data_IF_343920614367
#
_entry.id   IF_343920614367
#
_cell.length_a   1.000
_cell.length_b   1.000
_cell.length_c   1.000
_cell.angle_alpha   90.00
_cell.angle_beta   90.00
_cell.angle_gamma   90.00
#
_symmetry.space_group_name_H-M   'P 1'
#
loop_
_entity.id
_entity.type
_entity.pdbx_description
1 polymer ?
#
# COMPACT_ATOMS: atom_id res chain seq x y z
N UNK A 1 15.25 20.53 20.72
CA UNK A 1 13.46 20.60 20.78
C UNK A 1 12.86 19.74 19.09
N UNK A 2 11.87 19.21 19.28
CA UNK A 2 11.80 18.62 17.68
C UNK A 2 10.75 19.26 17.42
N UNK A 3 10.54 20.19 16.52
CA UNK A 3 9.56 21.44 16.38
C UNK A 3 8.25 20.42 15.68
N UNK A 4 8.46 19.54 14.46
CA UNK A 4 7.91 18.83 13.96
C UNK A 4 7.92 16.92 14.36
N UNK A 5 7.16 16.80 15.43
CA UNK A 5 7.06 15.80 15.46
C UNK A 5 6.16 14.56 14.94
N UNK A 6 6.83 13.97 13.86
CA UNK A 6 6.24 12.40 13.62
C UNK A 6 6.52 12.05 14.29
N UNK A 7 5.94 10.59 14.68
CA UNK A 7 6.31 9.60 15.48
C UNK A 7 6.76 8.86 14.29
N UNK A 8 8.38 8.80 13.91
CA UNK A 8 8.87 7.73 13.16
C UNK A 8 8.02 6.22 13.31
N UNK A 9 7.95 6.01 14.69
CA UNK A 9 7.60 4.61 15.11
C UNK A 9 6.59 3.80 14.82
N UNK A 10 5.69 5.04 14.87
CA UNK A 10 4.15 4.74 14.62
C UNK A 10 4.47 4.80 13.02
N UNK A 11 4.60 5.58 12.46
CA UNK A 11 4.53 5.49 10.80
C UNK A 11 5.51 3.96 10.52
N UNK A 12 6.60 4.15 10.78
CA UNK A 12 7.23 2.25 10.75
C UNK A 12 6.13 1.17 10.80
N UNK A 13 5.83 1.14 12.27
CA UNK A 13 4.49 -0.03 11.85
C UNK A 13 3.48 0.02 11.10
N UNK A 14 2.55 1.49 10.81
CA UNK A 14 1.85 1.65 9.84
C UNK A 14 2.01 1.03 8.62
N UNK A 15 3.56 1.69 7.84
CA UNK A 15 4.26 1.16 6.68
C UNK A 15 4.22 -0.18 6.77
N UNK A 16 4.63 -0.93 7.45
CA UNK A 16 4.62 -2.56 7.64
C UNK A 16 3.04 -3.18 7.51
N UNK A 17 2.68 -2.55 8.49
CA UNK A 17 0.97 -3.02 8.16
C UNK A 17 0.58 -2.96 6.45
N UNK A 18 0.72 -2.12 6.36
CA UNK A 18 0.28 -1.70 5.10
C UNK A 18 0.91 -2.50 3.50
N UNK A 19 2.09 -2.67 4.23
CA UNK A 19 2.73 -4.03 2.93
C UNK A 19 2.61 -5.03 3.25
N UNK A 20 1.92 -5.54 4.65
CA UNK A 20 1.82 -6.95 4.97
C UNK A 20 0.24 -7.03 4.51
N UNK A 21 -0.55 -5.95 4.29
CA UNK A 21 -1.89 -5.81 4.15
C UNK A 21 -2.27 -6.63 2.24
N UNK A 22 -0.79 -5.81 1.86
CA UNK A 22 -0.70 -5.98 0.39
C UNK A 22 -0.13 -7.19 -0.15
N UNK A 23 0.29 -7.83 0.38
CA UNK A 23 0.99 -9.43 0.67
C UNK A 23 -0.20 -10.17 0.72
N UNK A 24 -0.79 -9.84 1.39
CA UNK A 24 -2.26 -10.68 1.37
C UNK A 24 -3.47 -10.67 0.67
N UNK A 25 -3.26 -9.38 -0.38
CA UNK A 25 -4.41 -9.37 -1.19
C UNK A 25 -4.24 -10.12 -2.14
N UNK A 26 -4.66 -11.92 -2.69
CA UNK A 26 -3.67 -12.76 -3.29
C UNK A 26 -5.23 -12.82 -4.34
N UNK A 27 -4.64 -12.81 -6.01
CA UNK A 27 -5.69 -13.50 -6.43
C UNK A 27 -6.72 -14.28 -6.69
N UNK A 28 -8.02 -14.17 -6.72
CA UNK A 28 -8.77 -15.55 -7.00
C UNK A 28 -8.30 -16.39 -8.08
N UNK A 29 -7.96 -17.56 -7.76
CA UNK A 29 -7.38 -18.69 -9.07
C UNK A 29 -8.79 -18.39 -9.98
N UNK A 30 -8.24 -18.89 -11.45
CA UNK A 30 -8.89 -19.01 -12.74
C UNK A 30 -9.52 -20.32 -11.88
N UNK A 31 -11.02 -20.35 -12.12
CA UNK A 31 -11.96 -21.76 -12.57
C UNK A 31 -12.10 -22.02 -13.68
N UNK A 32 -11.39 -23.46 -14.43
CA UNK A 32 -11.64 -23.42 -15.71
C UNK A 32 -12.26 -24.71 -15.96
N UNK A 33 -13.72 -24.65 -15.61
CA UNK A 33 -14.45 -25.85 -16.05
C UNK A 33 -15.06 -26.19 -17.86
N UNK A 34 -14.90 -27.64 -18.03
CA UNK A 34 -14.94 -27.67 -19.62
C UNK A 34 -16.53 -27.13 -19.99
N UNK A 35 -16.18 -26.74 -21.48
CA UNK A 35 -17.13 -25.63 -22.09
C UNK A 35 -18.24 -25.80 -22.52
N UNK A 36 -18.88 -27.52 -21.87
CA UNK A 36 -20.23 -27.77 -23.20
C UNK A 36 -21.15 -27.52 -21.99
N UNK A 37 -22.80 -27.06 -22.44
CA UNK A 37 -23.78 -26.71 -22.15
C UNK A 37 -24.24 -25.38 -21.21
N UNK A 38 -25.88 -25.63 -20.72
CA UNK A 38 -26.50 -24.52 -20.60
C UNK A 38 -26.02 -23.56 -19.50
N UNK A 39 -24.88 -23.91 -18.85
CA UNK A 39 -23.93 -22.95 -18.09
C UNK A 39 -23.19 -21.71 -18.88
N UNK A 40 -23.23 -21.87 -19.88
CA UNK A 40 -22.06 -21.03 -20.41
C UNK A 40 -22.03 -20.00 -20.16
N UNK A 41 -23.18 -19.11 -20.36
CA UNK A 41 -23.56 -17.32 -19.79
C UNK A 41 -22.91 -17.18 -18.52
N UNK A 42 -23.38 -18.19 -17.75
CA UNK A 42 -23.00 -17.80 -16.18
C UNK A 42 -21.96 -17.88 -15.61
N UNK A 43 -21.28 -19.12 -16.39
CA UNK A 43 -19.58 -19.09 -16.49
C UNK A 43 -18.67 -17.53 -17.08
N UNK A 44 -19.16 -17.72 -18.09
CA UNK A 44 -18.78 -16.07 -18.92
C UNK A 44 -18.84 -14.80 -17.65
N UNK A 45 -19.47 -14.90 -17.26
CA UNK A 45 -20.15 -13.89 -16.03
C UNK A 45 -19.22 -13.62 -15.05
N UNK A 46 -19.24 -15.26 -14.43
CA UNK A 46 -18.56 -15.77 -13.37
C UNK A 46 -16.67 -15.38 -13.73
N UNK A 47 -16.43 -15.46 -14.55
CA UNK A 47 -14.95 -15.56 -15.51
C UNK A 47 -14.80 -14.01 -15.29
N UNK A 48 -15.18 -13.22 -16.03
CA UNK A 48 -15.32 -11.43 -16.07
C UNK A 48 -15.47 -11.32 -14.44
N UNK A 49 -16.38 -11.86 -13.84
CA UNK A 49 -16.32 -11.27 -12.29
C UNK A 49 -14.97 -11.04 -11.18
N UNK A 50 -14.56 -12.70 -11.49
CA UNK A 50 -13.21 -13.44 -10.87
C UNK A 50 -12.00 -12.10 -11.96
N UNK A 51 -11.80 -11.72 -12.50
CA UNK A 51 -10.99 -10.72 -13.67
C UNK A 51 -11.54 -9.22 -13.11
N UNK A 52 -12.58 -8.84 -12.70
CA UNK A 52 -12.78 -7.81 -12.32
C UNK A 52 -12.05 -7.72 -10.70
N UNK A 53 -12.41 -8.77 -9.84
CA UNK A 53 -12.22 -8.47 -8.62
C UNK A 53 -10.48 -8.97 -8.60
N UNK A 54 -9.95 -9.37 -9.45
CA UNK A 54 -8.04 -9.52 -9.36
C UNK A 54 -7.70 -8.21 -9.95
N UNK A 55 -8.43 -7.28 -10.96
CA UNK A 55 -7.93 -6.22 -11.34
C UNK A 55 -8.07 -5.39 -10.04
N UNK A 56 -8.73 -5.40 -9.44
CA UNK A 56 -9.65 -4.10 -8.48
C UNK A 56 -8.55 -4.65 -7.24
N UNK A 57 -8.11 -5.38 -6.76
CA UNK A 57 -6.87 -6.16 -5.83
C UNK A 57 -5.42 -6.14 -6.34
N UNK A 58 -5.37 -6.00 -7.85
CA UNK A 58 -3.97 -5.36 -7.99
C UNK A 58 -4.35 -3.82 -7.70
N UNK A 59 -4.86 -3.24 -8.40
CA UNK A 59 -4.94 -1.69 -7.69
C UNK A 59 -4.91 -1.33 -6.32
N UNK A 60 -5.37 -1.55 -5.73
CA UNK A 60 -5.49 -2.09 -4.13
C UNK A 60 -4.23 -2.67 -3.44
N UNK A 61 -3.14 -3.20 -3.66
CA UNK A 61 -2.24 -3.59 -3.57
C UNK A 61 -1.38 -2.32 -3.73
N UNK A 62 -1.21 -1.98 -5.63
CA UNK A 62 -0.54 -1.27 -5.73
C UNK A 62 -0.33 0.37 -5.09
N UNK A 63 -1.76 0.61 -4.31
CA UNK A 63 -2.19 1.98 -3.42
C UNK A 63 -1.54 1.94 -1.80
N UNK A 64 -1.70 0.66 -1.06
CA UNK A 64 -1.24 0.58 -0.10
C UNK A 64 0.19 0.82 0.15
N UNK A 65 1.19 0.00 -1.11
CA UNK A 65 2.03 0.05 -0.98
C UNK A 65 2.62 1.31 -1.63
N UNK A 66 1.94 2.32 -2.46
CA UNK A 66 2.29 3.81 -2.69
C UNK A 66 2.01 4.69 -1.19
N UNK A 67 0.75 4.20 -0.79
CA UNK A 67 0.44 4.94 0.61
C UNK A 67 1.37 4.67 1.46
N UNK A 68 2.41 4.06 1.45
CA UNK A 68 3.58 3.29 2.63
C UNK A 68 4.73 4.57 2.69
N UNK A 69 4.96 4.20 0.87
CA UNK A 69 6.45 5.03 0.51
C UNK A 69 6.10 6.63 0.90
N UNK A 70 4.96 7.14 0.64
CA UNK A 70 4.31 8.56 0.98
C UNK A 70 4.97 8.74 2.43
N UNK A 71 4.54 7.90 3.60
CA UNK A 71 4.76 8.04 4.40
C UNK A 71 5.75 7.95 4.95
N UNK A 72 6.98 6.90 4.57
CA UNK A 72 8.19 7.14 4.79
C UNK A 72 8.81 8.08 4.42
N UNK A 73 8.75 8.91 3.10
CA UNK A 73 9.33 10.09 2.66
C UNK A 73 8.47 11.39 3.52
N UNK A 74 7.34 11.08 4.26
CA UNK A 74 6.87 12.30 5.01
C UNK A 74 8.02 12.34 6.81
N UNK A 75 8.45 11.27 7.06
CA UNK A 75 9.24 10.76 8.04
C UNK A 75 10.32 11.54 7.72
N UNK A 76 11.03 11.07 6.40
CA UNK A 76 12.60 11.35 5.90
C UNK A 76 12.68 13.22 6.40
N UNK A 77 11.58 13.36 5.15
CA UNK A 77 11.03 15.38 5.28
C UNK A 77 11.00 16.13 6.76
N UNK A 78 10.45 15.07 8.17
CA UNK A 78 10.46 15.59 9.00
C UNK A 78 12.01 15.78 10.22
N UNK A 79 12.74 14.45 9.69
CA UNK A 79 13.95 14.09 9.95
C UNK A 79 15.09 15.37 9.86
N UNK A 80 14.54 15.60 8.31
CA UNK A 80 15.69 16.62 7.74
C UNK A 80 15.44 17.99 8.02
N UNK A 81 14.34 18.27 8.50
CA UNK A 81 13.80 19.59 8.56
C UNK A 81 14.18 19.54 10.46
N UNK A 82 14.14 18.63 11.03
CA UNK A 82 14.96 18.78 12.57
C UNK A 82 15.81 19.04 12.60
N UNK A 83 16.94 18.10 11.85
CA UNK A 83 18.46 17.80 11.92
C UNK A 83 19.03 19.38 11.40
N UNK A 84 18.24 19.93 9.80
CA UNK A 84 18.88 21.22 9.85
C UNK A 84 18.79 22.24 10.94
N UNK A 85 17.21 21.91 11.63
CA UNK A 85 17.26 23.01 12.60
C UNK A 85 17.93 22.95 13.45
N UNK A 86 18.47 21.84 14.09
CA UNK A 86 19.29 21.65 14.96
C UNK A 86 20.81 22.11 14.82
N UNK A 87 21.23 21.96 13.32
CA UNK A 87 22.45 22.44 12.95
C UNK A 87 22.67 24.25 13.28
N UNK A 88 21.20 24.46 12.67
CA UNK A 88 21.56 26.27 12.45
C UNK A 88 21.71 26.68 13.93
N UNK A 89 20.72 25.98 14.55
CA UNK A 89 20.64 26.60 16.23
C UNK A 89 22.04 26.80 16.80
N UNK A 90 23.06 24.74 16.56
CA UNK A 90 24.44 25.16 17.17
C UNK A 90 24.80 26.52 16.44
N UNK A 91 25.35 26.64 14.94
CA UNK A 91 25.63 27.74 14.73
C UNK A 91 25.79 28.98 15.30
N UNK A 92 24.50 29.33 15.85
CA UNK A 92 24.02 30.89 16.20
C UNK A 92 24.97 30.96 17.62
N UNK A 93 24.51 29.75 18.36
CA UNK A 93 25.63 29.75 19.68
C UNK A 93 26.60 29.46 20.04
#
# INVERSE_FOLDING_TARGET
MRTFVVDASEVAALTSSLRTAATQITDIPPHTPNDFGPTAAFRTALASAIGHVNDRAGQLRAEALRLADVMELTVDASTSVDGNFARDLRAVL
#
